data_IF_722191275747
#
_entry.id   IF_722191275747
#
_cell.length_a   1.000
_cell.length_b   1.000
_cell.length_c   1.000
_cell.angle_alpha   90.00
_cell.angle_beta   90.00
_cell.angle_gamma   90.00
#
_symmetry.space_group_name_H-M   'P 1'
#
loop_
_entity.id
_entity.type
_entity.pdbx_description
1 polymer ?
#
# COMPACT_ATOMS: atom_id res chain seq x y z
N UNK A 1 15.12 -21.63 46.74
CA UNK A 1 15.67 -21.99 45.83
C UNK A 1 15.02 -21.67 43.87
N UNK A 2 14.58 -20.41 43.69
CA UNK A 2 14.20 -19.89 42.65
C UNK A 2 14.46 -18.73 42.09
N UNK A 3 16.07 -18.44 42.28
CA UNK A 3 16.52 -16.87 41.76
C UNK A 3 17.54 -17.61 40.64
N UNK A 4 17.95 -18.91 40.66
CA UNK A 4 19.73 -19.02 40.35
C UNK A 4 19.06 -19.26 38.13
N UNK A 5 17.76 -19.52 38.11
CA UNK A 5 17.46 -20.01 37.11
C UNK A 5 17.44 -18.94 35.93
N UNK A 6 17.23 -17.68 36.68
CA UNK A 6 17.07 -16.67 35.34
C UNK A 6 18.43 -15.58 35.34
N UNK A 7 19.15 -16.39 35.80
CA UNK A 7 20.70 -15.41 35.44
C UNK A 7 21.35 -16.46 34.21
N UNK A 8 21.12 -17.82 34.53
CA UNK A 8 21.64 -18.57 33.33
C UNK A 8 20.87 -18.34 31.78
N UNK A 9 19.55 -18.46 32.31
CA UNK A 9 18.59 -18.05 31.02
C UNK A 9 19.06 -16.78 29.80
N UNK A 10 19.50 -15.59 30.50
CA UNK A 10 20.01 -14.48 30.26
C UNK A 10 21.14 -14.60 29.70
N UNK A 11 22.26 -15.01 30.34
CA UNK A 11 23.73 -15.42 30.01
C UNK A 11 23.85 -16.39 28.88
N UNK A 12 22.74 -17.36 28.11
CA UNK A 12 22.19 -17.86 27.13
C UNK A 12 21.93 -17.37 25.91
N UNK A 13 21.11 -16.22 26.24
CA UNK A 13 20.46 -15.42 25.14
C UNK A 13 21.72 -14.23 24.95
N UNK A 14 22.51 -13.99 25.31
CA UNK A 14 23.43 -13.25 25.35
C UNK A 14 24.46 -13.99 24.25
N UNK A 15 24.75 -15.00 24.85
CA UNK A 15 26.01 -16.24 24.15
C UNK A 15 25.21 -16.13 22.84
N UNK A 16 24.38 -16.53 22.56
CA UNK A 16 23.57 -16.70 21.53
C UNK A 16 22.94 -15.55 20.65
N UNK A 17 23.41 -14.28 21.34
CA UNK A 17 23.18 -13.20 20.77
C UNK A 17 24.60 -12.52 20.05
N UNK A 18 25.77 -12.53 21.06
CA UNK A 18 27.01 -12.76 20.55
C UNK A 18 27.74 -13.14 19.46
N UNK A 19 26.61 -15.39 19.64
CA UNK A 19 27.54 -16.09 18.11
C UNK A 19 26.93 -15.85 17.20
N UNK A 20 25.47 -15.27 17.00
CA UNK A 20 25.14 -14.78 15.80
C UNK A 20 26.03 -13.21 15.07
N UNK A 21 26.24 -12.55 15.87
CA UNK A 21 26.65 -11.25 15.86
C UNK A 21 28.28 -11.59 14.77
N UNK A 22 28.54 -12.74 15.37
CA UNK A 22 29.86 -12.96 14.98
C UNK A 22 30.12 -14.30 13.67
N UNK A 23 28.79 -14.31 13.41
CA UNK A 23 28.49 -15.15 11.93
C UNK A 23 27.83 -14.27 11.03
N UNK A 24 27.86 -13.15 11.15
CA UNK A 24 27.04 -12.01 10.45
C UNK A 24 28.56 -10.90 9.78
N UNK A 25 29.74 -11.41 10.42
CA UNK A 25 30.94 -11.04 10.05
C UNK A 25 31.34 -11.72 8.70
N UNK A 26 30.69 -12.91 8.12
CA UNK A 26 30.88 -13.22 6.79
C UNK A 26 31.55 -11.95 5.71
N UNK A 27 32.67 -12.10 5.38
CA UNK A 27 33.37 -11.22 4.41
C UNK A 27 32.56 -10.64 3.57
N UNK A 28 32.38 -9.06 3.76
CA UNK A 28 31.79 -8.23 3.32
C UNK A 28 33.06 -8.47 1.82
N UNK A 29 31.98 -8.78 0.53
CA UNK A 29 32.43 -8.65 -0.57
C UNK A 29 33.20 -7.53 -0.48
N UNK A 30 34.89 -7.67 -0.95
CA UNK A 30 35.30 -6.02 -1.25
C UNK A 30 35.31 -5.91 -2.28
N UNK A 31 34.51 -4.42 -2.17
CA UNK A 31 33.08 -3.71 -2.89
C UNK A 31 34.46 -3.63 -3.84
N UNK A 32 34.37 -4.06 -4.90
CA UNK A 32 35.24 -3.48 -6.33
C UNK A 32 35.26 -2.31 -6.68
N UNK A 33 35.85 -1.28 -7.20
CA UNK A 33 35.99 -0.17 -6.93
C UNK A 33 34.89 0.70 -8.91
N UNK A 34 33.47 0.44 -8.18
CA UNK A 34 33.27 0.95 -8.92
C UNK A 34 32.83 1.82 -9.36
N UNK A 35 33.03 2.65 -10.54
CA UNK A 35 32.89 4.60 -10.82
C UNK A 35 31.39 4.75 -11.08
N UNK A 36 30.79 5.09 -10.54
CA UNK A 36 29.41 5.75 -11.30
C UNK A 36 29.19 6.56 -12.07
N UNK A 37 27.85 6.40 -13.28
CA UNK A 37 27.83 7.26 -13.87
C UNK A 37 27.68 8.64 -13.62
N UNK A 38 28.24 9.50 -14.24
CA UNK A 38 28.60 10.99 -14.76
C UNK A 38 28.54 11.67 -15.80
N UNK A 39 28.46 12.73 -16.08
CA UNK A 39 28.45 13.35 -17.37
C UNK A 39 30.41 13.67 -17.71
N UNK A 40 30.92 13.13 -17.27
CA UNK A 40 32.41 13.84 -16.99
C UNK A 40 32.29 12.61 -17.54
N UNK A 41 33.31 12.35 -18.92
CA UNK A 41 33.84 10.74 -19.69
C UNK A 41 34.55 10.34 -18.82
N UNK A 42 34.71 8.84 -19.18
CA UNK A 42 35.70 8.09 -18.20
C UNK A 42 37.14 8.13 -18.82
N UNK A 43 37.95 9.01 -17.82
CA UNK A 43 39.40 8.87 -18.34
C UNK A 43 40.13 7.46 -18.46
N UNK A 44 40.88 7.61 -19.35
CA UNK A 44 42.00 6.27 -19.71
C UNK A 44 42.92 6.09 -18.58
N UNK A 45 43.05 7.24 -17.46
CA UNK A 45 43.83 6.62 -15.95
C UNK A 45 43.16 5.97 -15.28
N UNK A 46 41.90 5.72 -15.50
CA UNK A 46 41.04 5.15 -14.63
C UNK A 46 40.74 3.65 -14.68
N UNK A 47 41.17 3.67 -16.06
CA UNK A 47 40.98 2.19 -16.63
C UNK A 47 42.15 1.22 -16.58
N UNK A 48 42.23 -0.15 -16.72
CA UNK A 48 43.12 -0.93 -16.75
C UNK A 48 44.02 -1.02 -18.32
N UNK A 49 45.46 -0.83 -18.06
CA UNK A 49 46.10 -1.09 -19.27
C UNK A 49 46.12 -2.47 -19.62
N UNK A 50 45.76 -3.05 -21.36
CA UNK A 50 45.83 -4.23 -21.49
C UNK A 50 46.38 -4.13 -23.11
N UNK A 51 47.41 -4.53 -23.43
CA UNK A 51 47.88 -4.89 -24.54
C UNK A 51 47.22 -5.97 -25.42
N UNK A 52 46.32 -6.07 -26.31
CA UNK A 52 45.34 -6.55 -26.57
C UNK A 52 46.50 -7.25 -28.01
N UNK A 53 46.72 -8.39 -28.50
CA UNK A 53 47.28 -9.37 -29.40
C UNK A 53 46.39 -9.50 -30.85
N UNK A 54 44.89 -9.80 -29.90
CA UNK A 54 43.69 -9.92 -31.15
C UNK A 54 43.51 -8.51 -32.21
N UNK A 55 43.57 -8.70 -33.68
CA UNK A 55 43.13 -7.81 -34.40
C UNK A 55 41.33 -7.73 -34.59
N UNK A 56 40.54 -7.82 -33.91
CA UNK A 56 38.94 -8.06 -34.30
C UNK A 56 38.70 -6.99 -32.85
N UNK A 57 39.64 -6.93 -31.83
CA UNK A 57 39.19 -6.19 -30.53
C UNK A 57 39.62 -4.69 -30.91
N UNK A 58 38.74 -3.73 -30.35
CA UNK A 58 38.16 -2.29 -30.77
C UNK A 58 39.47 -1.61 -29.73
N UNK A 59 40.26 -2.14 -29.38
CA UNK A 59 40.68 -1.48 -27.90
C UNK A 59 40.41 -0.94 -26.90
N UNK A 60 39.31 -0.84 -26.53
CA UNK A 60 38.98 -0.75 -25.44
C UNK A 60 37.56 -1.38 -25.22
N UNK A 61 37.16 -1.46 -23.84
CA UNK A 61 36.11 -2.17 -23.33
C UNK A 61 35.71 -1.88 -21.93
N UNK A 62 34.21 -1.05 -21.81
CA UNK A 62 33.91 -0.61 -20.05
C UNK A 62 32.59 -1.78 -19.82
N UNK A 63 33.20 -2.78 -18.91
CA UNK A 63 32.32 -3.21 -17.88
C UNK A 63 31.27 -2.66 -16.88
N UNK A 64 30.13 -2.21 -17.92
CA UNK A 64 29.00 -1.83 -17.32
C UNK A 64 28.13 -2.51 -16.55
N UNK A 65 27.59 -1.91 -15.37
CA UNK A 65 26.95 -3.14 -14.61
C UNK A 65 25.55 -2.03 -13.50
N UNK A 66 24.76 -2.92 -13.03
CA UNK A 66 23.76 -1.83 -12.61
C UNK A 66 24.19 -2.45 -10.91
N UNK A 67 23.71 -1.28 -10.07
CA UNK A 67 24.06 -1.87 -8.45
C UNK A 67 22.62 -1.26 -8.41
N UNK A 68 21.94 -2.24 -7.24
CA UNK A 68 20.26 -1.66 -6.57
C UNK A 68 20.21 -1.71 -5.49
N UNK A 69 19.82 -1.11 -4.50
CA UNK A 69 19.54 -0.47 -3.09
C UNK A 69 17.99 0.02 -2.98
N UNK A 70 17.98 -0.85 -1.57
CA UNK A 70 16.30 -0.18 -1.49
C UNK A 70 16.44 0.58 -0.35
N UNK A 71 15.31 1.10 -0.39
CA UNK A 71 15.73 2.09 0.89
C UNK A 71 14.15 2.56 1.60
N UNK A 72 13.71 2.60 2.78
CA UNK A 72 12.46 2.65 3.53
C UNK A 72 12.43 4.06 3.54
N UNK A 73 11.62 4.66 2.63
CA UNK A 73 11.04 6.42 2.55
C UNK A 73 10.00 6.43 3.37
N UNK A 74 9.67 7.92 3.34
CA UNK A 74 8.67 8.43 4.06
C UNK A 74 8.36 9.49 3.22
N UNK A 75 6.98 9.81 3.05
CA UNK A 75 6.48 11.24 2.23
C UNK A 75 5.19 11.71 2.82
N UNK A 76 5.02 12.18 3.59
CA UNK A 76 3.70 12.48 4.23
C UNK A 76 3.31 11.20 5.94
N UNK A 77 1.95 11.11 4.81
CA UNK A 77 1.96 9.66 6.12
C UNK A 77 1.78 8.47 5.39
N UNK A 78 2.47 8.54 4.22
CA UNK A 78 2.76 6.94 3.47
C UNK A 78 4.18 6.50 3.41
N UNK A 79 4.17 5.62 3.98
CA UNK A 79 5.46 4.83 3.99
C UNK A 79 5.84 3.84 2.55
N UNK A 80 6.90 3.83 2.45
CA UNK A 80 7.17 2.72 1.13
C UNK A 80 8.69 2.46 0.57
N UNK A 81 9.05 1.44 -0.21
CA UNK A 81 10.18 0.69 -0.46
C UNK A 81 10.63 1.67 -1.59
N UNK A 82 11.54 2.41 -1.58
CA UNK A 82 12.20 3.09 -2.87
C UNK A 82 12.86 1.98 -3.60
N UNK A 83 13.04 1.48 -4.67
CA UNK A 83 14.67 0.39 -5.21
C UNK A 83 14.82 1.47 -5.89
N UNK A 84 16.66 2.29 -5.98
CA UNK A 84 17.45 2.50 -6.27
C UNK A 84 18.16 1.79 -7.59
N UNK A 85 18.42 2.41 -8.56
CA UNK A 85 19.19 2.01 -10.06
C UNK A 85 19.88 3.08 -9.93
N UNK A 86 21.36 2.37 -9.91
CA UNK A 86 22.71 3.05 -10.46
C UNK A 86 23.18 2.42 -11.18
N UNK A 87 23.56 3.08 -12.23
CA UNK A 87 24.87 2.68 -13.63
C UNK A 87 25.71 2.60 -13.04
N UNK A 88 26.98 2.25 -13.36
CA UNK A 88 28.38 1.98 -12.92
C UNK A 88 29.50 1.45 -13.88
N UNK A 89 30.51 1.34 -14.03
CA UNK A 89 31.83 0.54 -14.52
C UNK A 89 32.58 0.26 -13.63
N UNK A 90 32.53 -1.22 -13.80
CA UNK A 90 33.50 -2.38 -13.05
C UNK A 90 34.75 -1.67 -13.32
N UNK A 91 35.91 -0.88 -12.67
CA UNK A 91 37.49 -0.51 -13.14
C UNK A 91 38.12 -1.51 -13.16
N UNK A 92 37.80 -2.82 -12.31
CA UNK A 92 38.96 -3.68 -12.42
C UNK A 92 38.27 -5.25 -13.73
N UNK A 93 37.78 -4.78 -14.31
CA UNK A 93 37.39 -5.57 -15.77
C UNK A 93 37.33 -4.63 -16.96
N UNK A 94 37.69 -3.31 -16.35
CA UNK A 94 37.05 -2.24 -18.09
C UNK A 94 38.69 -2.00 -18.23
N UNK A 95 38.77 -1.84 -19.56
CA UNK A 95 40.51 -1.87 -20.15
C UNK A 95 40.64 -1.25 -21.11
N UNK A 96 41.47 -0.76 -21.58
CA UNK A 96 42.05 0.08 -23.33
C UNK A 96 43.54 -0.59 -23.44
N UNK A 97 43.59 -0.51 -24.60
CA UNK A 97 44.76 -0.83 -25.12
C UNK A 97 45.54 0.42 -25.78
N UNK A 98 46.35 1.06 -25.21
CA UNK A 98 47.61 2.61 -25.77
C UNK A 98 47.63 2.44 -27.18
N UNK A 99 47.87 0.74 -27.87
CA UNK A 99 48.10 1.07 -29.13
C UNK A 99 46.98 0.81 -30.44
N UNK A 100 46.00 0.72 -30.19
CA UNK A 100 44.51 0.46 -30.45
C UNK A 100 43.78 1.68 -29.99
N UNK A 101 43.59 2.13 -29.06
CA UNK A 101 42.52 3.17 -28.46
C UNK A 101 42.73 4.35 -29.09
N UNK A 102 41.49 5.10 -29.64
CA UNK A 102 41.65 6.15 -30.19
C UNK A 102 40.61 6.92 -29.18
N UNK A 103 40.51 8.51 -29.25
CA UNK A 103 39.95 9.37 -28.95
C UNK A 103 38.15 8.92 -29.20
N UNK A 104 37.80 8.11 -30.50
CA UNK A 104 36.74 7.86 -30.34
C UNK A 104 36.19 6.95 -30.21
N UNK A 105 36.92 5.87 -30.18
CA UNK A 105 36.90 4.66 -29.11
C UNK A 105 36.25 4.97 -27.54
N UNK A 106 36.75 5.80 -27.08
CA UNK A 106 36.27 6.21 -25.45
C UNK A 106 34.89 7.37 -25.51
N UNK A 107 34.84 7.89 -26.78
CA UNK A 107 33.30 8.07 -27.29
C UNK A 107 32.37 7.43 -27.40
N UNK A 108 32.85 6.41 -28.39
CA UNK A 108 31.85 5.06 -28.46
C UNK A 108 31.51 4.53 -27.28
N UNK A 109 32.61 4.20 -26.41
CA UNK A 109 32.11 3.31 -25.18
C UNK A 109 31.48 4.35 -23.71
N UNK A 110 32.02 5.75 -23.87
CA UNK A 110 30.57 6.78 -23.21
C UNK A 110 29.67 6.47 -23.83
N UNK A 111 28.99 6.47 -25.19
CA UNK A 111 27.77 6.74 -25.34
C UNK A 111 27.08 5.20 -24.86
N UNK A 112 27.85 3.93 -25.19
CA UNK A 112 27.37 2.36 -24.81
C UNK A 112 27.13 2.85 -22.98
N UNK A 113 27.51 3.05 -22.08
CA UNK A 113 27.45 4.10 -20.80
C UNK A 113 26.16 4.74 -20.15
N UNK A 114 26.19 6.32 -21.51
CA UNK A 114 25.48 6.94 -21.67
C UNK A 114 23.93 6.20 -21.66
N UNK A 115 23.75 5.27 -22.90
CA UNK A 115 22.55 4.61 -23.11
C UNK A 115 21.61 3.20 -22.41
N UNK A 116 22.89 3.20 -21.19
CA UNK A 116 22.78 2.26 -20.06
C UNK A 116 22.49 3.10 -18.98
N UNK A 117 22.77 4.15 -18.61
CA UNK A 117 22.47 5.38 -17.96
C UNK A 117 20.71 5.87 -18.19
N UNK A 118 20.43 6.23 -19.51
CA UNK A 118 19.26 6.58 -19.44
C UNK A 118 17.91 5.44 -19.30
N UNK A 119 18.53 3.61 -19.35
CA UNK A 119 17.77 3.22 -19.58
C UNK A 119 17.76 2.63 -18.12
N UNK A 120 18.84 2.94 -17.16
CA UNK A 120 18.54 2.62 -15.95
C UNK A 120 17.55 3.78 -15.36
N UNK A 121 17.50 4.60 -15.17
CA UNK A 121 16.84 6.00 -14.89
C UNK A 121 15.07 6.11 -15.54
N UNK A 122 15.20 5.42 -16.90
CA UNK A 122 13.84 4.79 -16.79
C UNK A 122 13.33 3.84 -16.01
N UNK A 123 13.95 2.77 -15.76
CA UNK A 123 13.81 1.46 -15.02
C UNK A 123 13.58 2.22 -13.48
N UNK A 124 14.50 3.27 -12.82
CA UNK A 124 13.90 3.51 -11.65
C UNK A 124 12.73 4.30 -11.85
N UNK A 125 12.35 5.11 -12.45
CA UNK A 125 11.18 6.08 -12.55
C UNK A 125 10.13 4.74 -13.07
N UNK A 126 10.50 3.77 -13.67
CA UNK A 126 8.88 2.75 -14.17
C UNK A 126 8.27 1.91 -12.61
N UNK A 127 9.76 1.29 -12.30
CA UNK A 127 10.09 0.14 -11.41
C UNK A 127 9.36 0.35 -9.82
N UNK A 128 9.49 1.84 -9.85
CA UNK A 128 8.87 2.20 -8.44
C UNK A 128 7.39 2.57 -8.10
N UNK A 129 6.75 2.87 -9.63
CA UNK A 129 5.46 3.66 -9.86
C UNK A 129 4.51 1.90 -10.04
N UNK A 130 5.15 0.98 -10.10
CA UNK A 130 4.89 -0.23 -10.19
C UNK A 130 3.63 -0.73 -9.11
N UNK A 131 2.81 -1.67 -9.05
CA UNK A 131 1.44 -1.63 -8.49
C UNK A 131 1.62 -3.19 -7.57
N UNK A 132 2.28 -3.99 -8.07
CA UNK A 132 2.72 -5.75 -8.30
C UNK A 132 4.18 -5.46 -8.60
N UNK A 133 4.61 -6.96 -7.91
CA UNK A 133 5.75 -7.51 -8.45
C UNK A 133 5.92 -8.12 -9.63
N UNK A 134 4.86 -8.48 -10.38
CA UNK A 134 4.78 -8.97 -11.54
C UNK A 134 4.71 -7.73 -12.77
N UNK A 135 4.25 -6.61 -12.05
CA UNK A 135 4.47 -5.08 -12.84
C UNK A 135 5.80 -4.94 -13.18
N UNK A 136 6.43 -5.42 -11.67
CA UNK A 136 7.86 -4.86 -11.84
C UNK A 136 8.93 -5.92 -12.31
N UNK A 137 8.60 -6.98 -12.84
CA UNK A 137 8.87 -8.06 -13.10
C UNK A 137 9.33 -7.67 -14.64
N UNK A 138 7.65 -7.40 -15.83
CA UNK A 138 7.82 -7.05 -16.83
C UNK A 138 8.56 -5.47 -17.55
N UNK A 139 8.13 -4.18 -16.62
CA UNK A 139 8.53 -3.32 -16.30
C UNK A 139 10.80 -3.68 -16.90
N UNK A 140 11.22 -4.40 -15.71
CA UNK A 140 12.39 -5.16 -16.50
C UNK A 140 12.97 -5.46 -17.54
N UNK A 141 11.59 -6.86 -17.59
CA UNK A 141 12.13 -7.58 -18.82
C UNK A 141 12.11 -6.10 -20.22
N UNK A 142 10.82 -5.72 -20.55
CA UNK A 142 10.68 -4.25 -21.51
C UNK A 142 11.73 -3.40 -21.42
N UNK A 143 12.43 -2.91 -20.37
CA UNK A 143 13.61 -2.25 -20.52
C UNK A 143 14.67 -2.74 -20.80
N UNK A 144 14.41 -3.99 -20.27
CA UNK A 144 16.26 -4.62 -20.93
C UNK A 144 16.46 -4.81 -22.27
N UNK A 145 15.03 -5.12 -23.15
CA UNK A 145 15.02 -5.48 -24.08
C UNK A 145 15.29 -4.20 -25.21
N UNK A 146 14.07 -3.01 -24.57
CA UNK A 146 14.66 -1.63 -25.32
C UNK A 146 16.39 -1.44 -25.13
N UNK A 147 16.58 -1.24 -23.73
CA UNK A 147 18.35 -1.21 -23.69
C UNK A 147 18.73 -2.25 -24.78
N UNK A 148 18.80 -3.62 -24.89
CA UNK A 148 19.22 -4.27 -25.69
C UNK A 148 19.08 -4.05 -27.44
N UNK A 149 18.13 -3.28 -27.78
CA UNK A 149 17.75 -2.80 -29.01
C UNK A 149 18.18 -1.37 -29.28
N UNK A 150 18.54 -0.93 -28.23
CA UNK A 150 19.20 0.52 -28.84
C UNK A 150 20.79 0.72 -28.98
N UNK A 151 21.11 -0.48 -27.78
CA UNK A 151 22.73 -0.71 -27.61
C UNK A 151 22.77 -1.38 -29.22
N UNK A 152 22.00 -2.44 -30.01
CA UNK A 152 22.67 -3.13 -30.99
C UNK A 152 22.32 -2.14 -32.46
N UNK A 153 21.40 -1.30 -32.10
CA UNK A 153 21.15 -0.63 -33.32
C UNK A 153 22.77 0.69 -33.13
N UNK A 154 23.28 1.58 -32.05
CA UNK A 154 24.49 1.74 -31.77
C UNK A 154 25.70 1.60 -32.50
N UNK A 155 26.00 0.18 -31.88
CA UNK A 155 26.89 -0.99 -32.41
C UNK A 155 26.58 -1.31 -33.91
N UNK A 156 25.76 -1.20 -34.79
CA UNK A 156 25.67 -1.14 -36.43
C UNK A 156 25.58 -0.27 -36.90
N UNK A 157 25.39 1.08 -36.38
CA UNK A 157 25.21 2.74 -37.12
C UNK A 157 26.55 2.78 -37.15
N UNK A 158 27.42 2.64 -36.00
CA UNK A 158 28.69 3.38 -35.60
C UNK A 158 29.95 2.09 -36.32
N UNK A 159 29.49 1.26 -36.82
CA UNK A 159 30.31 0.40 -37.13
C UNK A 159 31.44 -0.28 -35.90
N UNK A 160 30.51 -0.56 -34.64
CA UNK A 160 31.66 -0.56 -33.52
C UNK A 160 32.51 0.56 -33.40
N UNK A 161 32.24 1.62 -33.54
CA UNK A 161 32.76 2.87 -33.08
C UNK A 161 33.77 3.49 -34.12
N UNK A 162 33.58 2.63 -35.35
CA UNK A 162 34.51 3.26 -36.19
C UNK A 162 33.86 4.54 -37.29
N UNK A 163 32.82 4.65 -37.46
CA UNK A 163 32.30 5.59 -37.97
C UNK A 163 32.00 7.00 -36.95
N UNK A 164 32.97 7.55 -37.11
CA UNK A 164 32.61 8.86 -36.46
C UNK A 164 31.83 10.09 -36.28
N UNK A 165 31.02 9.88 -37.89
CA UNK A 165 29.77 10.67 -38.07
C UNK A 165 29.04 10.51 -37.23
N UNK A 166 28.48 9.14 -37.17
CA UNK A 166 27.51 8.19 -36.67
C UNK A 166 27.54 8.43 -34.94
N UNK A 167 29.13 8.36 -34.57
CA UNK A 167 29.44 8.60 -33.20
C UNK A 167 28.86 9.98 -32.95
N UNK A 168 29.37 11.16 -33.73
CA UNK A 168 28.79 12.55 -33.11
C UNK A 168 27.48 12.48 -33.20
N UNK A 169 26.02 12.21 -34.15
CA UNK A 169 24.78 11.92 -34.15
C UNK A 169 24.57 11.26 -33.02
N UNK A 170 24.58 10.00 -32.76
CA UNK A 170 24.46 9.26 -31.54
C UNK A 170 24.64 10.49 -30.11
N UNK A 171 25.84 11.02 -30.03
CA UNK A 171 25.83 11.85 -28.59
C UNK A 171 25.25 13.14 -28.77
N UNK A 172 24.83 13.62 -29.96
CA UNK A 172 23.54 14.48 -29.54
C UNK A 172 22.39 14.20 -29.23
N UNK A 173 21.94 12.82 -29.83
CA UNK A 173 20.83 12.20 -29.16
C UNK A 173 20.54 11.87 -28.07
N UNK A 174 21.73 10.86 -27.73
CA UNK A 174 21.51 10.27 -26.44
C UNK A 174 21.79 12.03 -24.87
N UNK A 175 22.61 12.86 -25.32
CA UNK A 175 22.71 14.51 -24.79
C UNK A 175 21.40 14.69 -24.46
N UNK A 176 20.44 14.63 -25.63
CA UNK A 176 18.89 15.13 -25.65
C UNK A 176 18.44 13.89 -24.75
N UNK A 177 18.38 12.97 -24.86
CA UNK A 177 17.91 12.20 -24.11
C UNK A 177 17.89 12.19 -22.68
N UNK A 178 19.09 12.15 -21.72
CA UNK A 178 19.48 12.54 -20.90
C UNK A 178 19.11 13.79 -20.02
N UNK A 179 19.06 15.18 -20.88
CA UNK A 179 18.00 15.86 -20.53
C UNK A 179 16.88 15.73 -20.27
N UNK A 180 15.96 15.46 -21.19
CA UNK A 180 14.62 14.92 -21.00
C UNK A 180 13.99 13.75 -20.02
N UNK A 181 15.24 13.24 -19.62
CA UNK A 181 14.72 12.42 -18.67
C UNK A 181 15.70 12.47 -17.24
N UNK A 182 15.27 13.37 -16.44
CA UNK A 182 16.31 13.61 -15.52
C UNK A 182 16.25 12.36 -14.28
N UNK A 183 16.83 12.41 -13.80
CA UNK A 183 16.37 11.45 -12.71
C UNK A 183 15.61 12.16 -11.61
N UNK A 184 14.30 11.69 -11.51
CA UNK A 184 12.96 12.24 -10.08
C UNK A 184 13.19 12.04 -8.75
N UNK A 185 13.10 12.99 -8.17
CA UNK A 185 12.94 13.09 -6.35
C UNK A 185 11.88 11.83 -6.50
N UNK A 186 12.37 11.11 -5.15
CA UNK A 186 11.30 9.64 -5.32
C UNK A 186 10.26 10.44 -4.82
N UNK A 187 9.03 9.39 -4.96
CA UNK A 187 7.57 9.90 -5.12
C UNK A 187 6.81 8.84 -4.16
N UNK A 188 5.96 9.05 -3.51
CA UNK A 188 5.08 8.18 -2.66
C UNK A 188 4.10 7.48 -3.75
N UNK A 189 4.05 5.99 -3.62
CA UNK A 189 3.43 5.17 -4.60
C UNK A 189 1.97 6.19 -4.74
N UNK A 190 1.13 6.30 -5.61
CA UNK A 190 -0.41 6.31 -5.79
C UNK A 190 -1.50 4.89 -5.30
N UNK A 191 -1.95 5.36 -4.49
CA UNK A 191 -2.53 4.04 -3.65
C UNK A 191 -3.86 3.74 -4.65
N UNK A 192 -4.07 2.50 -4.94
CA UNK A 192 -5.04 2.03 -5.92
C UNK A 192 -6.41 1.76 -4.71
N UNK A 193 -7.28 2.51 -5.11
CA UNK A 193 -8.57 2.62 -3.82
C UNK A 193 -9.89 1.34 -4.44
N UNK A 194 -9.43 0.57 -5.67
CA UNK A 194 -9.94 0.04 -6.64
C UNK A 194 -10.75 -1.48 -5.49
N UNK A 195 -9.75 -1.67 -5.09
CA UNK A 195 -9.79 -3.24 -4.77
C UNK A 195 -8.99 -3.35 -3.46
N UNK A 196 -9.89 -3.58 -2.51
CA UNK A 196 -9.65 -3.65 -1.02
C UNK A 196 -10.36 -4.52 -0.33
N UNK A 197 -9.79 -4.84 0.85
CA UNK A 197 -10.40 -6.09 2.17
C UNK A 197 -10.51 -5.44 3.69
N UNK A 198 -11.38 -4.04 4.20
CA UNK A 198 -11.06 -4.03 5.33
C UNK A 198 -11.81 -3.93 6.18
N UNK A 199 -11.47 -3.99 7.56
CA UNK A 199 -12.01 -4.28 8.92
C UNK A 199 -11.95 -2.92 9.52
N UNK A 200 -13.21 -2.83 10.29
CA UNK A 200 -12.87 -1.48 11.59
C UNK A 200 -13.63 -1.56 12.80
N UNK A 201 -13.23 -1.20 13.79
CA UNK A 201 -13.49 -1.28 15.08
C UNK A 201 -14.28 0.11 15.56
N UNK A 202 -15.07 0.58 16.01
CA UNK A 202 -15.32 1.77 16.36
C UNK A 202 -16.78 2.19 17.37
N UNK A 203 -17.45 3.55 17.17
CA UNK A 203 -18.85 3.76 18.28
C UNK A 203 -19.35 3.70 17.23
N UNK A 204 -20.78 3.89 17.70
CA UNK A 204 -21.89 4.38 17.00
C UNK A 204 -22.66 5.05 18.01
N UNK A 205 -23.07 6.24 17.43
CA UNK A 205 -24.25 7.04 18.53
C UNK A 205 -25.57 7.13 17.56
N UNK A 206 -26.60 6.64 18.51
CA UNK A 206 -28.05 6.65 17.91
C UNK A 206 -29.26 7.55 18.76
N UNK A 207 -29.33 8.34 17.61
CA UNK A 207 -30.94 9.36 18.20
C UNK A 207 -32.04 8.96 17.87
N UNK A 208 -32.92 8.34 18.35
CA UNK A 208 -34.30 7.66 17.90
C UNK A 208 -34.92 9.29 17.23
N UNK A 209 -35.60 9.28 16.32
CA UNK A 209 -36.89 10.64 15.68
C UNK A 209 -37.94 10.34 16.16
N UNK A 210 -38.85 11.65 15.91
CA UNK A 210 -39.80 11.61 15.94
C UNK A 210 -40.87 11.07 17.28
N UNK A 211 -41.69 9.84 17.57
CA UNK A 211 -42.24 9.61 18.14
C UNK A 211 -41.49 8.81 19.09
N UNK A 212 -40.94 7.78 17.87
CA UNK A 212 -39.52 6.98 18.74
C UNK A 212 -38.56 8.06 19.52
N UNK A 213 -38.35 8.93 19.93
CA UNK A 213 -37.60 9.96 20.52
C UNK A 213 -38.62 10.14 22.25
N UNK A 214 -39.44 9.76 22.46
CA UNK A 214 -40.67 9.59 23.23
C UNK A 214 -40.35 8.57 24.29
N UNK A 215 -40.10 7.17 23.57
CA UNK A 215 -40.22 6.12 23.53
C UNK A 215 -38.56 5.61 24.36
N UNK A 216 -37.55 5.75 23.26
CA UNK A 216 -36.29 5.53 23.89
C UNK A 216 -35.43 7.06 23.95
N UNK A 217 -34.26 6.11 24.81
CA UNK A 217 -33.00 7.33 25.16
C UNK A 217 -32.06 7.44 23.96
N UNK A 218 -31.42 8.29 24.00
CA UNK A 218 -30.10 8.23 22.55
C UNK A 218 -29.47 6.97 23.33
N UNK A 219 -28.49 6.45 22.46
CA UNK A 219 -27.73 5.47 22.57
C UNK A 219 -26.33 5.38 22.10
N UNK A 220 -24.91 4.91 22.78
CA UNK A 220 -23.70 4.47 22.15
C UNK A 220 -23.43 3.16 22.11
N UNK A 221 -23.46 2.56 21.02
CA UNK A 221 -23.09 1.02 20.28
C UNK A 221 -21.59 0.95 20.44
N UNK A 222 -21.34 0.16 20.57
CA UNK A 222 -19.79 -0.35 20.20
C UNK A 222 -20.35 -1.26 18.54
N UNK A 223 -19.03 -1.05 17.51
CA UNK A 223 -19.46 -1.10 15.52
C UNK A 223 -18.19 -1.79 15.62
N UNK A 224 -18.62 -2.87 14.93
CA UNK A 224 -17.50 -3.06 13.43
C UNK A 224 -17.93 -3.76 12.67
N UNK A 225 -16.74 -3.51 11.70
CA UNK A 225 -17.63 -4.20 10.51
C UNK A 225 -16.03 -4.39 9.53
N UNK A 226 -16.94 -5.08 8.25
CA UNK A 226 -15.89 -6.31 7.37
C UNK A 226 -16.27 -5.21 5.97
N UNK A 227 -15.45 -4.59 5.36
CA UNK A 227 -15.76 -3.96 4.16
C UNK A 227 -15.08 -4.58 2.72
N UNK A 228 -15.33 -4.62 1.54
CA UNK A 228 -14.64 -5.33 0.41
C UNK A 228 -15.16 -4.28 -0.67
N UNK A 229 -14.28 -3.63 -1.15
CA UNK A 229 -13.91 -2.69 -2.42
C UNK A 229 -13.77 -2.99 -3.62
N UNK A 230 -14.81 -2.67 -4.40
CA UNK A 230 -14.07 -3.55 -5.75
C UNK A 230 -14.53 -2.19 -7.01
N UNK A 231 -13.74 -1.77 -7.25
CA UNK A 231 -13.52 -0.13 -8.10
C UNK A 231 -14.00 0.92 -7.12
N UNK A 232 -15.74 1.53 -7.89
CA UNK A 232 -16.10 2.20 -7.03
C UNK A 232 -17.12 2.05 -6.12
N UNK A 233 -17.62 0.54 -5.91
CA UNK A 233 -18.66 -0.14 -5.16
C UNK A 233 -17.90 -0.79 -4.32
N UNK A 234 -18.81 -0.52 -2.64
CA UNK A 234 -18.26 -1.31 -1.34
C UNK A 234 -19.28 -2.19 -0.71
N UNK A 235 -18.94 -2.97 -0.31
CA UNK A 235 -19.82 -4.09 0.03
C UNK A 235 -19.69 -4.15 1.54
N UNK A 236 -20.10 -3.64 3.11
CA UNK A 236 -20.25 -3.39 3.84
C UNK A 236 -21.24 -5.10 5.16
N UNK A 237 -20.49 -5.33 5.48
CA UNK A 237 -20.97 -6.04 6.66
C UNK A 237 -20.51 -5.82 8.08
N UNK A 238 -21.82 -5.35 8.50
CA UNK A 238 -21.33 -4.64 10.11
C UNK A 238 -22.67 -4.90 11.07
N UNK A 239 -21.84 -4.94 12.23
CA UNK A 239 -22.56 -5.47 13.48
C UNK A 239 -22.28 -3.95 14.28
N UNK A 240 -23.32 -3.66 14.85
CA UNK A 240 -23.29 -2.73 16.13
C UNK A 240 -24.47 -3.08 17.05
N UNK A 241 -23.74 -3.31 18.39
CA UNK A 241 -24.71 -3.15 19.68
C UNK A 241 -23.83 -2.84 20.66
N UNK A 242 -24.55 -2.82 22.34
CA UNK A 242 -24.14 -3.15 23.38
C UNK A 242 -24.18 -2.33 24.56
N UNK A 243 -23.96 -2.41 25.87
CA UNK A 243 -24.59 -1.31 26.77
C UNK A 243 -25.89 -1.56 27.63
N UNK A 244 -25.91 -2.30 28.78
CA UNK A 244 -27.30 -2.26 29.61
C UNK A 244 -27.73 -0.45 29.56
N UNK A 245 -27.00 0.32 28.64
CA UNK A 245 -27.78 1.86 28.94
C UNK A 245 -29.35 2.25 28.70
N UNK A 246 -29.99 1.81 28.15
CA UNK A 246 -31.03 2.22 27.44
C UNK A 246 -32.41 2.16 28.20
N UNK A 247 -32.67 3.09 29.26
CA UNK A 247 -34.01 3.21 29.53
C UNK A 247 -34.94 3.64 28.90
N UNK A 248 -36.27 2.80 28.95
CA UNK A 248 -37.55 2.93 28.33
C UNK A 248 -37.80 4.59 29.01
N UNK A 249 -38.07 5.53 28.00
CA UNK A 249 -38.83 6.70 29.16
C UNK A 249 -40.55 6.27 29.09
N UNK A 250 -41.35 5.66 28.10
CA UNK A 250 -42.47 5.40 28.24
C UNK A 250 -42.82 3.86 28.35
N UNK A 251 -43.94 2.94 28.62
CA UNK A 251 -44.50 1.81 28.53
C UNK A 251 -44.66 1.53 27.22
N UNK A 252 -43.98 1.59 26.31
CA UNK A 252 -45.17 2.09 25.01
C UNK A 252 -44.66 0.47 24.05
N UNK A 253 -43.78 0.11 24.68
CA UNK A 253 -43.61 -1.64 23.58
C UNK A 253 -44.33 -2.65 24.16
N UNK A 254 -45.03 -3.28 23.60
CA UNK A 254 -45.37 -4.98 23.85
C UNK A 254 -44.90 -6.11 22.97
N UNK A 255 -44.29 -6.77 23.65
CA UNK A 255 -43.66 -8.00 23.10
C UNK A 255 -44.33 -8.92 22.68
N UNK A 256 -44.10 -9.53 21.45
CA UNK A 256 -44.98 -10.55 20.76
C UNK A 256 -45.51 -11.58 21.41
N UNK A 257 -45.27 -11.73 22.94
CA UNK A 257 -45.93 -12.49 23.56
C UNK A 257 -46.97 -11.49 24.51
N UNK A 258 -47.65 -10.31 23.98
CA UNK A 258 -48.50 -9.45 24.73
C UNK A 258 -47.58 -8.63 26.37
N UNK A 259 -46.78 -9.31 26.60
CA UNK A 259 -45.91 -8.44 27.62
C UNK A 259 -45.51 -7.01 27.33
N UNK A 260 -46.34 -6.16 28.41
CA UNK A 260 -45.67 -4.53 28.18
C UNK A 260 -44.32 -4.40 28.98
N UNK A 261 -43.42 -3.50 28.16
CA UNK A 261 -42.05 -3.14 28.30
C UNK A 261 -42.54 -2.27 29.37
N UNK A 262 -41.84 -1.95 30.85
CA UNK A 262 -41.93 -1.13 31.96
C UNK A 262 -41.12 0.09 31.71
N UNK A 263 -41.52 1.22 32.06
CA UNK A 263 -40.48 1.99 31.97
C UNK A 263 -39.43 2.12 32.95
N UNK A 264 -38.55 2.69 32.73
CA UNK A 264 -36.80 2.77 33.07
C UNK A 264 -36.51 0.85 33.05
N UNK A 265 -36.87 0.18 31.95
CA UNK A 265 -36.90 -1.37 32.00
C UNK A 265 -35.69 -1.12 30.98
N UNK A 266 -34.09 -1.76 31.45
CA UNK A 266 -32.88 -1.76 30.08
C UNK A 266 -33.19 -2.60 29.33
N UNK A 267 -32.68 -1.69 27.76
CA UNK A 267 -32.99 -2.86 26.97
C UNK A 267 -31.60 -2.80 26.41
N UNK A 268 -31.14 -4.37 25.86
CA UNK A 268 -29.96 -4.52 25.09
C UNK A 268 -30.23 -4.89 23.36
N UNK A 269 -29.54 -3.66 22.43
CA UNK A 269 -29.80 -3.76 21.31
C UNK A 269 -28.62 -4.31 20.40
N UNK A 270 -28.43 -5.64 19.14
CA UNK A 270 -27.73 -5.88 18.48
C UNK A 270 -28.15 -5.25 16.92
N UNK A 271 -27.67 -4.92 16.10
CA UNK A 271 -28.00 -4.58 14.78
C UNK A 271 -26.87 -5.74 14.09
N UNK A 272 -26.95 -6.18 12.68
CA UNK A 272 -26.63 -6.57 11.72
C UNK A 272 -26.83 -5.57 10.65
N UNK A 273 -26.14 -5.72 9.37
CA UNK A 273 -26.52 -4.81 8.66
C UNK A 273 -25.52 -5.47 7.43
N UNK A 274 -25.97 -5.50 6.14
CA UNK A 274 -25.37 -5.26 4.76
C UNK A 274 -25.51 -4.40 4.08
N UNK A 275 -24.72 -2.99 3.87
CA UNK A 275 -24.36 -2.33 3.29
C UNK A 275 -23.96 -2.33 1.94
N UNK A 276 -24.50 -1.62 0.41
CA UNK A 276 -24.47 -1.48 -0.90
C UNK A 276 -23.80 0.28 -1.22
N UNK A 277 -22.44 0.29 -1.45
CA UNK A 277 -22.01 1.81 -1.07
C UNK A 277 -21.20 2.21 -2.42
N UNK A 278 -21.25 3.21 -2.84
CA UNK A 278 -21.00 3.93 -3.82
C UNK A 278 -20.04 4.74 -3.47
N UNK A 279 -18.64 5.09 -4.47
CA UNK A 279 -17.64 6.27 -3.56
C UNK A 279 -17.76 7.27 -4.60
N UNK A 280 -18.23 7.93 -4.15
CA UNK A 280 -18.88 9.69 -4.69
C UNK A 280 -17.46 10.59 -5.27
N UNK A 281 -16.87 10.61 -3.94
CA UNK A 281 -15.25 11.65 -3.95
C UNK A 281 -14.16 10.55 -3.30
N UNK A 282 -13.26 10.46 -4.55
CA UNK A 282 -11.52 9.82 -3.87
C UNK A 282 -10.78 11.23 -4.23
N UNK A 283 -10.08 11.35 -2.86
CA UNK A 283 -8.63 11.94 -3.04
C UNK A 283 -7.41 11.13 -2.41
N UNK A 284 -6.24 11.97 -2.19
CA UNK A 284 -5.33 10.97 -1.80
C UNK A 284 -5.47 11.07 -0.49
N UNK A 285 -5.88 11.84 0.53
CA UNK A 285 -5.82 11.89 1.71
C UNK A 285 -7.52 11.47 2.48
N UNK A 286 -8.55 11.53 1.52
CA UNK A 286 -9.97 11.36 2.18
C UNK A 286 -10.45 10.76 0.89
N UNK A 287 -11.81 9.88 1.22
CA UNK A 287 -12.58 9.32 0.18
C UNK A 287 -13.78 9.34 1.31
N UNK A 288 -15.07 9.90 0.16
CA UNK A 288 -16.66 9.85 0.85
C UNK A 288 -17.33 9.11 -0.26
N UNK A 289 -17.90 8.17 0.77
CA UNK A 289 -18.98 7.22 0.13
C UNK A 289 -20.36 7.39 0.53
N UNK A 290 -21.14 6.64 -0.61
CA UNK A 290 -22.70 7.09 -0.36
C UNK A 290 -23.06 5.14 -0.26
N UNK A 291 -24.06 5.04 0.91
CA UNK A 291 -24.56 3.74 0.89
C UNK A 291 -25.56 3.41 0.88
N UNK A 292 -26.58 2.56 0.57
CA UNK A 292 -28.23 2.01 1.37
C UNK A 292 -27.86 0.41 1.94
N UNK A 293 -28.86 0.41 2.92
CA UNK A 293 -28.19 -1.20 3.21
C UNK A 293 -29.93 -1.90 3.61
N UNK A 294 -29.93 -3.01 4.63
CA UNK A 294 -30.69 -3.89 4.85
C UNK A 294 -30.61 -4.61 6.13
N UNK A 295 -30.73 -5.10 7.24
CA UNK A 295 -30.45 -5.74 8.04
C UNK A 295 -31.91 -6.26 8.96
N UNK A 296 -30.99 -6.56 9.95
CA UNK A 296 -31.54 -7.20 11.40
C UNK A 296 -31.12 -6.51 12.58
N UNK A 297 -32.58 -6.18 13.81
CA UNK A 297 -32.25 -5.89 14.42
C UNK A 297 -32.63 -7.07 15.94
N UNK A 298 -32.29 -6.59 16.73
CA UNK A 298 -32.87 -7.79 17.92
C UNK A 298 -32.40 -6.90 19.12
N UNK A 299 -33.86 -6.77 19.86
CA UNK A 299 -34.13 -6.34 20.97
C UNK A 299 -33.93 -7.04 21.99
N UNK A 300 -33.39 -7.29 23.39
CA UNK A 300 -33.59 -7.69 24.53
C UNK A 300 -34.14 -6.98 25.17
N UNK A 301 -35.13 -7.11 26.53
CA UNK A 301 -35.58 -6.58 26.98
C UNK A 301 -35.70 -7.23 28.73
N UNK A 302 -34.81 -6.54 29.77
CA UNK A 302 -34.35 -6.52 30.97
C UNK A 302 -35.57 -6.15 31.96
N UNK A 303 -36.29 -6.48 32.90
CA UNK A 303 -37.27 -6.04 33.97
C UNK A 303 -36.33 -4.66 34.89
N UNK A 304 -36.73 -3.57 35.58
CA UNK A 304 -35.93 -3.12 36.70
C UNK A 304 -35.70 -4.19 37.45
N UNK A 305 -34.63 -4.05 38.08
CA UNK A 305 -33.90 -4.97 38.31
C UNK A 305 -33.67 -6.77 38.57
N UNK A 306 -33.65 -6.46 37.69
CA UNK A 306 -33.62 -8.44 37.04
C UNK A 306 -32.37 -8.27 36.33
N UNK A 307 -31.33 -9.18 36.16
CA UNK A 307 -30.13 -9.51 35.41
C UNK A 307 -30.43 -10.37 34.08
N UNK A 308 -31.85 -11.14 34.24
CA UNK A 308 -32.36 -12.24 32.98
C UNK A 308 -33.02 -11.34 32.02
N UNK A 309 -32.86 -11.96 30.70
CA UNK A 309 -33.94 -11.28 29.15
C UNK A 309 -35.38 -11.93 29.81
N UNK A 310 -35.87 -10.81 30.21
CA UNK A 310 -37.89 -10.73 30.02
C UNK A 310 -38.57 -11.28 28.84
N UNK A 311 -37.83 -10.52 27.76
CA UNK A 311 -38.90 -10.79 26.61
C UNK A 311 -37.52 -10.32 25.00
N UNK A 312 -37.91 -10.72 24.01
CA UNK A 312 -37.25 -10.56 22.85
C UNK A 312 -38.12 -9.75 21.81
N UNK A 313 -38.00 -8.87 20.62
CA UNK A 313 -37.99 -8.57 19.55
C UNK A 313 -36.98 -8.34 18.63
N UNK A 314 -37.66 -8.97 17.31
CA UNK A 314 -36.71 -8.81 16.21
C UNK A 314 -37.29 -8.09 15.16
N UNK A 315 -37.26 -7.58 14.21
CA UNK A 315 -37.33 -7.17 13.17
C UNK A 315 -36.62 -6.38 11.64
N UNK A 316 -36.71 -6.18 10.55
CA UNK A 316 -35.82 -5.92 9.82
C UNK A 316 -35.49 -4.41 9.99
N UNK A 317 -34.20 -4.02 9.67
CA UNK A 317 -33.77 -2.74 9.39
C UNK A 317 -33.36 -1.71 7.60
N UNK A 318 -33.44 -1.22 7.70
CA UNK A 318 -33.07 -0.41 6.30
C UNK A 318 -32.10 0.85 6.37
N UNK A 319 -30.66 1.06 5.98
CA UNK A 319 -30.30 2.48 5.96
C UNK A 319 -30.08 2.77 5.26
N UNK A 320 -29.74 4.14 5.38
CA UNK A 320 -29.37 5.20 3.67
C UNK A 320 -28.50 6.47 4.71
N UNK A 321 -27.14 6.14 4.00
CA UNK A 321 -26.23 7.37 4.80
C UNK A 321 -24.96 7.47 3.96
N UNK A 322 -24.06 7.65 4.34
CA UNK A 322 -23.04 8.38 3.86
C UNK A 322 -21.61 7.64 5.14
N UNK A 323 -20.71 7.64 4.79
CA UNK A 323 -19.05 7.27 5.48
C UNK A 323 -18.31 8.65 4.53
N UNK A 324 -17.64 9.15 5.43
CA UNK A 324 -16.21 10.09 5.01
C UNK A 324 -14.88 9.12 5.69
N UNK A 325 -13.68 8.91 4.71
CA UNK A 325 -13.07 8.11 5.28
C UNK A 325 -11.89 8.79 5.34
N UNK A 326 -10.75 9.12 6.60
CA UNK A 326 -9.34 10.20 5.94
C UNK A 326 -8.31 9.04 6.58
N UNK A 327 -7.84 8.93 6.10
CA UNK A 327 -6.10 8.36 6.02
C UNK A 327 -5.40 8.50 6.81
N UNK A 328 -5.02 8.00 7.40
CA UNK A 328 -4.12 8.38 8.36
C UNK A 328 -2.65 7.97 8.58
N UNK A 329 -2.53 6.72 7.66
CA UNK A 329 -1.36 5.84 7.49
C UNK A 329 -1.52 4.96 6.60
N UNK A 330 -0.57 5.17 5.58
CA UNK A 330 -0.85 4.60 4.19
C UNK A 330 0.96 3.68 4.37
N UNK A 331 0.89 2.48 4.21
CA UNK A 331 1.92 1.52 4.51
C UNK A 331 2.02 0.66 3.08
N UNK A 332 2.58 1.07 1.77
CA UNK A 332 2.85 0.05 1.02
C UNK A 332 4.44 -0.47 0.59
N UNK A 333 4.86 -0.58 1.89
CA UNK A 333 5.73 -1.76 2.10
C UNK A 333 5.35 -3.43 2.28
N UNK A 334 5.49 -4.19 0.87
CA UNK A 334 5.04 -5.57 0.81
C UNK A 334 5.40 -6.24 2.33
N UNK A 335 3.94 -6.19 3.27
CA UNK A 335 3.96 -6.47 4.77
C UNK A 335 4.46 -8.25 4.91
N UNK A 336 4.71 -9.22 3.96
CA UNK A 336 4.83 -10.26 3.94
C UNK A 336 4.91 -10.73 2.64
N UNK A 337 5.27 -12.26 2.55
CA UNK A 337 5.19 -13.01 1.09
C UNK A 337 4.04 -12.87 0.31
N UNK A 338 2.80 -12.65 0.83
CA UNK A 338 1.46 -12.09 0.23
C UNK A 338 1.44 -10.71 -0.85
N UNK A 339 2.44 -9.72 -0.47
CA UNK A 339 2.52 -9.02 -1.34
C UNK A 339 1.20 -7.53 -0.51
N UNK A 340 0.90 -7.85 0.39
CA UNK A 340 -0.37 -6.34 0.63
C UNK A 340 0.11 -5.42 1.51
N UNK A 341 -0.25 -4.44 1.07
CA UNK A 341 -0.11 -3.00 1.45
C UNK A 341 -1.16 -2.42 2.21
N UNK A 342 -1.06 -1.87 3.24
CA UNK A 342 -1.89 -1.72 4.66
C UNK A 342 -2.29 -0.23 4.54
N UNK A 343 -3.43 0.33 4.38
CA UNK A 343 -3.98 1.66 5.05
C UNK A 343 -4.38 1.50 5.91
N UNK A 344 -4.40 2.81 7.07
CA UNK A 344 -4.73 2.81 8.36
C UNK A 344 -5.79 4.09 8.21
N UNK A 345 -7.82 4.55 8.43
CA UNK A 345 -8.39 5.20 8.49
C UNK A 345 -8.84 5.24 9.24
N UNK A 346 -9.77 6.59 9.60
CA UNK A 346 -10.68 7.23 10.46
C UNK A 346 -11.96 7.44 9.62
N UNK A 347 -12.80 6.64 10.23
CA UNK A 347 -14.26 6.78 9.36
C UNK A 347 -15.28 7.70 10.33
N UNK A 348 -15.81 8.35 9.85
CA UNK A 348 -16.97 9.19 10.09
C UNK A 348 -18.23 8.42 9.20
N UNK A 349 -19.23 7.60 9.63
CA UNK A 349 -20.40 7.46 9.33
C UNK A 349 -21.54 7.71 9.71
N UNK A 350 -22.44 8.72 8.86
CA UNK A 350 -23.29 9.21 9.42
C UNK A 350 -24.77 8.75 8.50
N UNK A 351 -25.70 8.00 8.79
CA UNK A 351 -26.92 7.36 8.35
C UNK A 351 -28.35 7.30 9.24
N UNK A 352 -29.53 7.44 8.53
CA UNK A 352 -30.53 7.19 8.74
C UNK A 352 -31.23 6.03 8.68
N UNK A 353 -31.30 5.40 9.44
CA UNK A 353 -32.30 4.10 9.99
C UNK A 353 -33.61 4.28 10.08
N UNK A 354 -34.23 3.15 9.54
CA UNK A 354 -35.77 2.72 9.78
C UNK A 354 -35.72 1.31 10.00
N UNK A 355 -36.28 1.39 11.65
CA UNK A 355 -36.22 0.03 12.04
C UNK A 355 -37.87 -0.80 11.51
N UNK A 356 -38.40 -1.55 10.88
CA UNK A 356 -39.68 -2.18 10.13
C UNK A 356 -40.44 -2.49 11.39
N UNK A 357 -41.04 -2.53 11.54
CA UNK A 357 -42.52 -2.71 12.36
C UNK A 357 -41.75 -2.77 13.63
N UNK A 358 -41.13 -2.09 14.11
CA UNK A 358 -40.40 -2.01 15.99
C UNK A 358 -41.05 -2.34 17.18
N UNK A 359 -42.44 -1.37 17.35
CA UNK A 359 -43.55 -1.68 17.93
C UNK A 359 -44.84 -2.62 17.53
N UNK A 360 -45.50 -2.44 18.63
CA UNK A 360 -46.93 -3.91 18.91
C UNK A 360 -47.96 -3.04 17.80
N UNK A 361 -47.91 -1.71 17.42
CA UNK A 361 -48.77 -0.90 17.14
C UNK A 361 -48.25 -1.39 15.38
N UNK A 362 -47.48 -1.79 14.74
CA UNK A 362 -46.53 -2.34 13.57
C UNK A 362 -45.96 -0.83 13.07
N UNK A 363 -45.85 0.31 13.32
CA UNK A 363 -45.36 1.54 13.47
C UNK A 363 -43.86 1.44 13.60
N UNK A 364 -43.00 2.14 12.16
CA UNK A 364 -41.46 1.77 12.30
C UNK A 364 -41.17 3.32 13.08
N UNK A 365 -39.58 3.00 13.30
CA UNK A 365 -38.74 3.95 14.32
C UNK A 365 -37.81 4.60 13.55
N UNK A 366 -37.63 5.57 13.13
CA UNK A 366 -36.59 5.99 12.76
C UNK A 366 -35.51 6.52 13.77
N UNK A 367 -34.68 6.58 13.32
CA UNK A 367 -33.31 7.28 14.07
C UNK A 367 -32.00 8.08 12.67
N UNK A 368 -31.90 9.02 13.84
CA UNK A 368 -30.02 9.23 13.10
C UNK A 368 -29.02 8.97 13.75
N UNK A 369 -28.42 8.21 12.82
CA UNK A 369 -27.11 7.79 14.19
C UNK A 369 -25.81 7.84 13.42
N UNK A 370 -24.66 8.43 14.10
CA UNK A 370 -23.37 9.05 13.66
C UNK A 370 -22.13 7.92 14.22
N UNK A 371 -21.01 7.04 13.83
CA UNK A 371 -20.44 6.29 13.91
C UNK A 371 -18.89 7.51 13.50
N UNK A 372 -18.06 6.97 14.86
CA UNK A 372 -16.56 7.32 14.56
C UNK A 372 -16.12 5.47 14.69
N UNK A 373 -15.15 5.51 13.52
CA UNK A 373 -14.42 4.26 13.72
C UNK A 373 -13.17 4.18 13.12
N UNK A 374 -12.02 3.50 13.86
CA UNK A 374 -10.72 3.41 13.38
C UNK A 374 -11.04 1.95 12.41
N UNK A 375 -9.80 2.04 10.89
CA UNK A 375 -9.99 0.49 10.60
C UNK A 375 -8.54 0.87 9.51
N UNK A 376 -8.81 -0.54 9.10
CA UNK A 376 -7.83 -0.69 8.04
C UNK A 376 -8.08 -1.50 6.85
N UNK A 377 -7.85 -1.14 5.60
CA UNK A 377 -7.54 -1.68 4.46
C UNK A 377 -6.31 -2.22 3.62
N UNK A 378 -6.44 -3.75 3.16
CA UNK A 378 -5.43 -4.12 2.58
C UNK A 378 -5.85 -4.25 1.37
N UNK A 379 -4.85 -4.10 0.30
CA UNK A 379 -4.55 -3.77 -0.81
C UNK A 379 -4.62 -5.49 -1.63
N UNK A 380 -5.75 -5.59 -2.54
CA UNK A 380 -4.79 -6.86 -3.65
C UNK A 380 -3.89 -6.36 -4.69
N UNK A 381 -2.98 -6.52 -5.06
CA UNK A 381 -2.33 -5.68 -6.44
C UNK A 381 -3.37 -6.57 -7.50
N UNK A 382 -3.41 -5.74 -8.36
CA UNK A 382 -4.32 -6.15 -9.57
C UNK A 382 -4.32 -7.30 -10.84
N UNK A 383 -3.83 -8.51 -9.82
CA UNK A 383 -3.87 -9.67 -10.85
C UNK A 383 -5.26 -9.98 -11.39
N UNK A 384 -6.03 -9.27 -11.05
CA UNK A 384 -7.49 -9.86 -11.24
C UNK A 384 -8.02 -9.09 -12.76
N UNK A 385 -7.51 -8.56 -13.59
CA UNK A 385 -8.42 -7.56 -14.85
C UNK A 385 -7.94 -7.97 -15.92
N UNK A 386 -6.51 -8.51 -15.90
CA UNK A 386 -5.98 -9.05 -17.26
C UNK A 386 -6.24 -11.01 -17.79
N UNK A 387 -7.39 -10.52 -17.85
CA UNK A 387 -8.20 -12.30 -18.90
C UNK A 387 -9.26 -12.06 -19.50
#
# INVERSE_FOLDING_TARGET
MKKSTSHIVRLLSFALLALTASVCQAQLPQLKPVRPWSPTPVSPDELQVLHVSDTTWHGSEYDILMNVSEENMRVGNTAFTYTHFKSGIDLTSSWYDPDKADEWIFRYNQLLFDIYEISVIQLENAYNQALSKDDQDDIRRKNTLDYLTRRQDLISETVYGTDTAQIARWERYVKRELEMFPRTAPRAPRFDYENYVGYYLGTNYMAPLGSASQAHTHRLNGSAGLEIGIKNYYIDLSVSGGGYYNLLKSGYFKSTNGTSWEKDGKINRLDATLNLGYTVLCKQYYMVTSFAGIGHWHYEYFRPNESTSSSVLNGTLFNLGCDANWILFNDHRPMNTFGFSGLLYLKLRTYLQYDAKATASAQGIWSLNAGLTLGVWLHFPKRFNNR
#
